data_IF_158766757354
#
_entry.id   IF_158766757354
#
_cell.length_a   1.000
_cell.length_b   1.000
_cell.length_c   1.000
_cell.angle_alpha   90.00
_cell.angle_beta   90.00
_cell.angle_gamma   90.00
#
_symmetry.space_group_name_H-M   'P 1'
#
loop_
_entity.id
_entity.type
_entity.pdbx_description
1 polymer ?
#
# COMPACT_ATOMS: atom_id res chain seq x y z
N UNK A 1 9.90 0.46 8.48
CA UNK A 1 9.03 0.01 9.29
C UNK A 1 10.10 -1.32 9.95
N UNK A 2 10.32 -1.58 11.49
CA UNK A 2 11.15 -2.81 12.09
C UNK A 2 10.25 -4.12 12.37
N UNK A 3 10.50 -5.08 12.32
CA UNK A 3 9.92 -6.25 12.87
C UNK A 3 9.97 -6.15 14.47
N UNK A 4 9.26 -6.80 14.98
CA UNK A 4 8.45 -6.52 16.33
C UNK A 4 9.62 -7.41 17.25
N UNK A 5 9.87 -6.82 18.48
CA UNK A 5 10.68 -7.82 19.26
C UNK A 5 10.36 -7.80 20.89
N UNK A 6 10.13 -8.66 21.78
CA UNK A 6 9.88 -9.34 22.59
C UNK A 6 10.60 -8.20 23.92
N UNK A 7 10.15 -7.26 24.97
CA UNK A 7 10.80 -7.14 26.01
C UNK A 7 10.98 -7.77 27.50
N UNK A 8 11.80 -8.13 27.79
CA UNK A 8 11.46 -9.58 29.02
C UNK A 8 11.30 -8.53 29.97
N UNK A 9 11.78 -7.50 30.30
CA UNK A 9 11.36 -6.77 31.30
C UNK A 9 9.42 -6.21 31.73
N UNK A 10 8.70 -6.23 30.64
CA UNK A 10 7.39 -6.27 30.50
C UNK A 10 6.54 -7.15 29.74
N UNK A 11 7.13 -8.52 29.63
CA UNK A 11 6.43 -9.92 29.14
C UNK A 11 5.54 -9.07 28.13
N UNK A 12 6.37 -7.96 27.42
CA UNK A 12 5.51 -7.42 25.99
C UNK A 12 6.29 -7.43 24.99
N UNK A 13 6.02 -7.35 23.31
CA UNK A 13 5.93 -6.94 22.49
C UNK A 13 5.34 -5.77 21.97
N UNK A 14 6.90 -4.91 21.81
CA UNK A 14 7.49 -3.57 21.02
C UNK A 14 7.77 -3.28 19.76
N UNK A 15 7.58 -2.69 18.89
CA UNK A 15 7.55 -2.35 17.85
C UNK A 15 8.12 -0.83 17.41
N UNK A 16 9.58 -0.31 16.94
CA UNK A 16 9.56 0.97 17.01
C UNK A 16 8.90 1.81 15.24
N UNK A 17 8.05 2.57 15.96
CA UNK A 17 6.93 3.11 14.45
C UNK A 17 7.10 4.71 15.06
N UNK A 18 7.21 5.39 13.90
CA UNK A 18 7.75 6.84 14.29
C UNK A 18 8.25 7.55 15.06
N UNK A 19 9.54 6.60 15.22
CA UNK A 19 10.45 7.52 16.10
C UNK A 19 10.14 6.99 17.74
N UNK A 20 9.15 6.80 17.89
CA UNK A 20 8.38 6.09 19.12
C UNK A 20 8.41 4.49 19.52
N UNK A 21 8.47 3.81 20.62
CA UNK A 21 7.93 2.44 21.13
C UNK A 21 6.59 1.91 21.00
N UNK A 22 6.01 1.35 19.81
CA UNK A 22 4.35 1.14 20.10
C UNK A 22 4.39 -0.30 21.11
N UNK A 23 3.86 -0.54 22.03
CA UNK A 23 3.34 -1.62 22.71
C UNK A 23 2.04 -2.21 21.48
N UNK A 24 2.51 -3.54 21.21
CA UNK A 24 1.56 -4.28 20.81
C UNK A 24 0.84 -5.63 21.43
N UNK A 25 1.53 -6.04 22.32
CA UNK A 25 0.48 -7.00 23.50
C UNK A 25 1.76 -7.81 23.72
N UNK A 26 1.21 -8.67 24.90
CA UNK A 26 1.92 -9.75 25.94
C UNK A 26 2.57 -11.08 24.81
N UNK A 27 1.32 -11.54 24.33
CA UNK A 27 1.36 -13.30 23.25
C UNK A 27 1.84 -12.26 22.02
N UNK A 28 2.41 -13.73 21.84
CA UNK A 28 3.46 -13.75 20.25
C UNK A 28 2.29 -13.11 19.00
N UNK A 29 0.69 -14.23 19.03
CA UNK A 29 0.19 -13.93 17.95
C UNK A 29 -1.01 -13.03 18.11
N UNK A 30 -1.05 -12.40 19.06
CA UNK A 30 -1.90 -10.87 19.66
C UNK A 30 -1.03 -9.96 19.18
N UNK A 31 0.12 -9.70 19.51
CA UNK A 31 1.36 -8.34 19.19
C UNK A 31 1.86 -9.03 17.46
N UNK A 32 1.53 -10.11 16.54
CA UNK A 32 1.98 -10.45 15.16
C UNK A 32 0.51 -9.67 14.41
N UNK A 33 -0.65 -10.12 15.15
CA UNK A 33 -1.93 -9.43 14.55
C UNK A 33 -1.82 -7.55 14.29
N UNK A 34 -1.31 -7.39 15.71
CA UNK A 34 -1.65 -6.09 15.92
C UNK A 34 -0.33 -5.27 14.86
N UNK A 35 0.84 -5.94 14.52
CA UNK A 35 1.76 -5.29 13.67
C UNK A 35 1.19 -5.74 12.09
N UNK A 36 0.69 -7.00 11.83
CA UNK A 36 -0.17 -6.65 10.47
C UNK A 36 -0.90 -5.70 10.55
N UNK A 37 -1.76 -5.13 11.52
CA UNK A 37 -2.88 -4.21 11.20
C UNK A 37 -2.25 -2.78 11.25
N UNK A 38 -1.03 -2.27 12.38
CA UNK A 38 -0.57 -1.25 12.17
C UNK A 38 0.24 -1.09 10.96
N UNK A 39 0.52 -2.33 9.87
CA UNK A 39 1.39 -2.16 8.62
C UNK A 39 0.26 -1.62 7.66
N UNK A 40 -0.69 -2.65 7.73
CA UNK A 40 -2.10 -2.36 6.67
C UNK A 40 -2.67 -1.05 6.97
N UNK A 41 -2.65 -0.42 7.70
CA UNK A 41 -3.42 1.16 7.93
C UNK A 41 -2.30 2.05 7.29
N UNK A 42 -1.10 1.70 7.67
CA UNK A 42 0.20 2.53 7.05
C UNK A 42 0.16 1.96 5.08
N UNK A 43 0.30 0.98 4.77
CA UNK A 43 0.23 0.77 3.13
C UNK A 43 -1.06 1.91 2.78
N UNK A 44 -0.37 3.46 1.92
CA UNK A 44 -0.91 4.25 1.57
C UNK A 44 -2.14 3.40 1.36
N UNK A 45 -3.55 3.46 1.80
CA UNK A 45 -4.90 2.75 1.02
C UNK A 45 -4.45 3.21 -0.53
N UNK A 46 -4.23 2.67 -1.21
CA UNK A 46 -4.83 2.68 -2.60
C UNK A 46 -5.23 3.53 -3.27
N UNK A 47 -4.78 5.03 -3.50
CA UNK A 47 -5.42 6.16 -4.61
C UNK A 47 -5.66 5.16 -5.63
N UNK A 48 -5.45 4.68 -6.09
CA UNK A 48 -6.54 3.69 -7.42
C UNK A 48 -7.33 3.12 -6.63
N UNK A 49 -8.54 4.13 -6.72
CA UNK A 49 -9.93 3.56 -6.23
C UNK A 49 -10.28 3.14 -7.74
N UNK A 50 -9.43 3.08 -8.89
CA UNK A 50 -10.12 2.74 -10.15
C UNK A 50 -9.04 2.04 -10.92
N UNK A 51 -8.96 1.42 -11.86
CA UNK A 51 -8.09 1.07 -12.87
C UNK A 51 -7.97 2.18 -13.47
N UNK A 52 -8.08 3.09 -13.48
CA UNK A 52 -7.91 4.16 -14.31
C UNK A 52 -7.21 5.09 -13.63
N UNK A 53 -6.48 5.28 -12.21
CA UNK A 53 -5.88 6.09 -11.09
C UNK A 53 -4.64 4.90 -10.92
N UNK A 54 -4.83 3.51 -10.84
CA UNK A 54 -3.63 2.86 -11.38
C UNK A 54 -2.68 3.32 -12.58
N UNK A 55 -3.74 3.33 -13.70
CA UNK A 55 -2.91 3.48 -15.06
C UNK A 55 -2.12 4.40 -14.91
N UNK A 56 -2.88 5.64 -14.44
CA UNK A 56 -2.19 6.87 -14.32
C UNK A 56 -1.05 7.05 -13.46
N UNK A 57 -1.03 6.38 -12.13
CA UNK A 57 0.20 6.08 -11.35
C UNK A 57 1.47 5.35 -11.95
N UNK A 58 0.68 4.33 -13.02
CA UNK A 58 1.90 3.75 -13.46
C UNK A 58 2.42 4.47 -14.23
N UNK A 59 2.06 5.32 -15.71
CA UNK A 59 2.53 6.12 -16.68
C UNK A 59 3.36 7.21 -16.15
N UNK A 60 2.95 7.55 -15.23
CA UNK A 60 3.48 8.85 -14.09
C UNK A 60 5.12 8.24 -14.06
N UNK A 61 5.18 6.67 -13.06
CA UNK A 61 6.25 5.98 -13.02
C UNK A 61 7.13 5.90 -14.19
N UNK A 62 6.53 5.12 -15.21
CA UNK A 62 6.78 5.31 -16.54
C UNK A 62 7.81 6.18 -17.31
N UNK A 63 7.05 7.31 -17.13
CA UNK A 63 7.76 8.72 -17.49
C UNK A 63 8.87 8.97 -17.02
N UNK A 64 8.63 8.71 -15.80
CA UNK A 64 10.57 8.99 -15.43
C UNK A 64 11.49 7.94 -15.13
N UNK A 65 11.28 7.00 -15.82
CA UNK A 65 11.68 5.76 -15.18
C UNK A 65 12.25 5.41 -16.78
N UNK A 66 11.68 5.22 -17.66
CA UNK A 66 11.38 4.39 -19.04
C UNK A 66 12.06 4.92 -19.75
N UNK A 67 12.24 5.11 -21.38
CA UNK A 67 12.09 5.97 -22.73
C UNK A 67 11.40 6.33 -22.87
N UNK A 68 11.00 7.59 -23.59
CA UNK A 68 9.85 7.46 -24.02
C UNK A 68 9.04 7.37 -25.03
N UNK A 69 9.35 6.13 -25.83
CA UNK A 69 8.72 5.65 -26.75
C UNK A 69 7.80 4.33 -26.20
N UNK A 70 8.45 3.63 -25.03
CA UNK A 70 7.89 2.61 -24.21
C UNK A 70 6.63 3.08 -23.67
N UNK A 71 6.62 4.49 -22.85
CA UNK A 71 5.64 5.37 -22.14
C UNK A 71 4.56 5.52 -23.02
N UNK A 72 4.83 6.04 -23.96
CA UNK A 72 3.69 6.24 -25.29
C UNK A 72 3.42 5.03 -25.87
N UNK A 73 4.12 4.29 -25.75
CA UNK A 73 3.37 2.42 -26.12
C UNK A 73 2.12 1.96 -24.82
N UNK A 74 3.13 2.19 -23.37
CA UNK A 74 2.11 1.52 -22.43
C UNK A 74 0.80 2.99 -22.33
N UNK A 75 1.02 4.02 -22.93
CA UNK A 75 -0.20 4.98 -22.46
C UNK A 75 -1.39 4.95 -23.59
N UNK A 76 -0.89 4.81 -25.18
CA UNK A 76 -1.78 3.79 -26.12
C UNK A 76 -2.47 3.08 -25.69
N UNK A 77 -2.29 1.74 -25.14
CA UNK A 77 -2.71 0.69 -24.71
C UNK A 77 -3.43 0.91 -23.55
N UNK A 78 -3.39 1.00 -22.16
CA UNK A 78 -3.89 1.81 -21.62
C UNK A 78 -5.11 3.06 -21.34
N UNK A 79 -4.65 3.38 -22.35
CA UNK A 79 -5.82 4.54 -22.44
C UNK A 79 -7.23 3.93 -23.19
N UNK A 80 -6.72 2.62 -24.57
CA UNK A 80 -7.67 2.12 -25.02
C UNK A 80 -8.46 0.89 -23.70
N UNK A 81 -7.93 0.27 -23.24
CA UNK A 81 -8.11 -0.76 -22.18
C UNK A 81 -8.73 -0.05 -20.91
N UNK A 82 -8.51 1.19 -20.37
CA UNK A 82 -9.38 2.48 -19.38
C UNK A 82 -10.67 2.22 -20.30
N UNK A 83 -10.89 2.76 -21.41
CA UNK A 83 -12.24 2.96 -21.85
C UNK A 83 -12.98 1.74 -22.45
N UNK A 84 -12.79 0.76 -22.30
CA UNK A 84 -13.01 -0.05 -22.65
C UNK A 84 -14.06 -1.02 -21.20
N UNK A 85 -13.07 -0.88 -20.34
CA UNK A 85 -14.01 -1.21 -18.85
C UNK A 85 -14.92 -0.23 -18.28
N UNK A 86 -15.24 0.71 -18.96
CA UNK A 86 -15.97 1.77 -18.30
C UNK A 86 -15.47 2.62 -16.71
N UNK A 87 -15.90 3.25 -16.47
CA UNK A 87 -15.44 4.13 -14.98
C UNK A 87 -16.26 3.22 -13.98
N UNK A 88 -16.45 2.27 -13.92
CA UNK A 88 -17.07 1.38 -12.92
C UNK A 88 -16.24 0.99 -11.84
N UNK A 89 -16.18 2.22 -11.28
CA UNK A 89 -15.73 2.11 -9.51
C UNK A 89 -16.72 1.18 -8.85
N UNK A 90 -16.70 -0.02 -8.25
CA UNK A 90 -17.31 -0.88 -7.42
C UNK A 90 -16.88 -0.95 -6.18
N UNK A 91 -17.79 0.05 -5.15
CA UNK A 91 -17.40 -0.03 -4.08
C UNK A 91 -17.11 1.45 -3.20
N UNK A 92 -17.72 2.56 -3.14
CA UNK A 92 -18.04 3.10 -1.93
C UNK A 92 -19.70 3.19 -1.60
N UNK A 93 -19.77 2.00 -0.90
CA UNK A 93 -20.69 1.88 0.15
C UNK A 93 -20.65 2.79 1.40
N UNK A 94 -21.77 3.40 1.74
CA UNK A 94 -21.70 4.52 2.44
C UNK A 94 -21.25 3.91 4.13
#
# INVERSE_FOLDING_TARGET
MRKPFFKKTHNAWYVHHQGRMVRLGTKREEAFQAYHELKASQAPASQADSVASLAECFLEWCRKNRSPRTYEWYKEFLSSFVKSIGTRVCGSAV
#
